data_IF_070600898521
#
_entry.id   IF_070600898521
#
_cell.length_a   1.000
_cell.length_b   1.000
_cell.length_c   1.000
_cell.angle_alpha   90.00
_cell.angle_beta   90.00
_cell.angle_gamma   90.00
#
_symmetry.space_group_name_H-M   'P 1'
#
loop_
_entity.id
_entity.type
_entity.pdbx_description
1 polymer ?
#
# COMPACT_ATOMS: atom_id res chain seq x y z
N UNK A 1 -5.96 25.99 -2.69
CA UNK A 1 -6.22 25.02 -3.72
C UNK A 1 -6.34 23.81 -3.11
N UNK A 2 -7.48 22.87 -3.42
CA UNK A 2 -7.25 21.32 -2.82
C UNK A 2 -6.82 20.65 -3.96
N UNK A 3 -5.35 20.27 -3.29
CA UNK A 3 -4.23 19.20 -3.91
C UNK A 3 -4.76 17.75 -3.72
N UNK A 4 -5.20 17.20 -2.87
CA UNK A 4 -5.62 16.21 -2.88
C UNK A 4 -6.03 15.33 -4.38
N UNK A 5 -5.40 13.96 -4.42
CA UNK A 5 -5.92 12.73 -5.23
C UNK A 5 -7.28 12.16 -4.75
N UNK A 6 -8.28 11.72 -5.80
CA UNK A 6 -9.08 10.60 -5.11
C UNK A 6 -10.00 11.27 -3.37
N UNK A 7 -10.32 12.00 -3.28
CA UNK A 7 -10.58 12.22 -2.18
C UNK A 7 -11.70 12.12 -1.35
N UNK A 8 -12.56 11.72 -2.61
CA UNK A 8 -14.24 10.92 -2.10
C UNK A 8 -14.03 9.21 -2.79
N UNK A 9 -12.80 8.47 -2.56
CA UNK A 9 -12.26 6.86 -2.51
C UNK A 9 -13.32 6.23 -1.80
N UNK A 10 -13.52 6.71 -0.40
CA UNK A 10 -14.19 6.03 0.31
C UNK A 10 -16.29 5.79 0.01
N UNK A 11 -16.23 6.68 -0.59
CA UNK A 11 -17.74 7.15 -0.84
C UNK A 11 -17.89 6.70 -2.40
N UNK A 12 -17.04 6.24 -3.08
CA UNK A 12 -17.35 6.29 -4.89
C UNK A 12 -16.43 5.00 -4.80
N UNK A 13 -17.16 3.69 -5.43
CA UNK A 13 -16.28 2.38 -5.43
C UNK A 13 -15.34 2.91 -7.18
N UNK A 14 -15.80 3.50 -8.39
CA UNK A 14 -15.17 4.51 -9.44
C UNK A 14 -13.86 4.62 -9.20
N UNK A 15 -13.91 5.70 -7.85
CA UNK A 15 -12.94 6.68 -7.67
C UNK A 15 -12.31 5.75 -6.80
N UNK A 16 -12.28 4.85 -5.90
CA UNK A 16 -11.42 3.46 -5.34
C UNK A 16 -11.08 2.57 -6.14
N UNK A 17 -11.31 2.57 -7.66
CA UNK A 17 -10.62 1.27 -8.58
C UNK A 17 -9.99 2.31 -9.19
N UNK A 18 -9.73 3.61 -9.25
CA UNK A 18 -9.16 4.66 -10.00
C UNK A 18 -7.68 4.86 -9.18
N UNK A 19 -7.87 5.07 -7.67
CA UNK A 19 -7.10 4.94 -6.73
C UNK A 19 -6.00 3.79 -6.74
N UNK A 20 -6.86 2.27 -6.67
CA UNK A 20 -6.00 1.38 -7.03
C UNK A 20 -5.38 1.09 -8.39
N UNK A 21 -5.47 1.49 -8.93
CA UNK A 21 -4.85 1.76 -10.54
C UNK A 21 -4.22 2.86 -10.69
N UNK A 22 -4.17 3.58 -9.94
CA UNK A 22 -2.87 4.91 -9.84
C UNK A 22 -1.76 4.55 -9.15
N UNK A 23 -2.26 3.66 -8.28
CA UNK A 23 -0.70 2.93 -7.38
C UNK A 23 -0.05 2.19 -8.29
N UNK A 24 -0.95 1.25 -8.86
CA UNK A 24 -0.37 -0.04 -10.06
C UNK A 24 0.03 0.46 -10.68
N UNK A 25 -0.12 1.33 -11.34
CA UNK A 25 0.69 2.05 -12.22
C UNK A 25 1.89 2.83 -12.08
N UNK A 26 2.22 3.41 -10.65
CA UNK A 26 2.78 3.82 -10.11
C UNK A 26 3.94 3.04 -9.64
N UNK A 27 3.83 1.85 -9.12
CA UNK A 27 4.45 0.87 -8.74
C UNK A 27 4.80 -0.28 -9.07
N UNK A 28 4.53 -0.53 -10.84
CA UNK A 28 4.80 -1.02 -11.77
C UNK A 28 6.47 -1.56 -12.06
N UNK A 29 7.35 -0.98 -11.67
CA UNK A 29 8.48 -1.30 -11.16
C UNK A 29 8.75 -2.26 -10.16
N UNK A 30 7.76 -2.89 -9.94
CA UNK A 30 7.70 -3.98 -8.63
C UNK A 30 6.90 -5.17 -9.10
N UNK A 31 6.57 -4.96 -10.13
CA UNK A 31 5.56 -6.07 -10.93
C UNK A 31 6.43 -6.86 -10.86
N UNK A 32 6.13 -8.77 -10.99
CA UNK A 32 7.08 -9.52 -11.07
C UNK A 32 8.00 -10.11 -9.89
N UNK A 33 8.26 -9.05 -8.84
CA UNK A 33 9.35 -9.35 -8.23
C UNK A 33 8.74 -9.80 -6.71
N UNK A 34 7.28 -8.62 -6.54
CA UNK A 34 6.86 -8.31 -5.11
C UNK A 34 5.35 -8.52 -5.64
N UNK A 35 4.52 -9.50 -4.87
CA UNK A 35 3.47 -10.07 -4.78
C UNK A 35 2.69 -9.86 -3.24
N UNK A 36 1.03 -9.72 -3.46
CA UNK A 36 0.32 -9.51 -1.73
C UNK A 36 0.64 -10.38 -1.13
N UNK A 37 0.23 -10.21 0.07
CA UNK A 37 0.74 -11.09 1.04
C UNK A 37 -1.03 -10.72 2.56
N UNK A 38 -1.65 -9.76 2.04
CA UNK A 38 -2.40 -9.99 2.76
C UNK A 38 -3.69 -9.88 2.05
N UNK A 39 -4.95 -10.51 2.79
CA UNK A 39 -5.89 -10.56 2.02
C UNK A 39 -7.07 -9.40 2.45
N UNK A 40 -7.51 -9.01 1.23
CA UNK A 40 -7.94 -7.34 1.03
C UNK A 40 -9.53 -7.22 0.97
N UNK A 41 -10.07 -8.87 0.79
CA UNK A 41 -12.19 -9.45 0.64
C UNK A 41 -11.95 -10.28 1.68
N UNK A 42 -13.10 -10.29 1.62
CA UNK A 42 -13.99 -11.12 2.92
C UNK A 42 -13.94 -12.73 2.31
N UNK A 43 -13.56 -13.55 3.34
CA UNK A 43 -14.21 -14.83 2.23
C UNK A 43 -15.53 -15.60 1.40
N UNK A 44 -16.57 -13.98 1.45
CA UNK A 44 -17.39 -14.54 0.65
C UNK A 44 -16.75 -13.66 -0.51
N UNK A 45 -15.80 -13.13 -0.76
CA UNK A 45 -14.99 -12.55 -1.91
C UNK A 45 -15.27 -11.19 -2.18
N UNK A 46 -15.84 -10.28 -1.33
CA UNK A 46 -16.34 -9.02 -0.93
C UNK A 46 -14.99 -7.83 -0.62
N UNK A 47 -14.60 -7.48 -1.75
CA UNK A 47 -13.48 -6.13 -0.88
C UNK A 47 -13.79 -5.40 0.21
N UNK A 48 -13.07 -4.87 1.28
CA UNK A 48 -12.89 -4.30 2.38
C UNK A 48 -13.02 -2.71 2.11
N UNK A 49 -12.68 -2.38 1.57
CA UNK A 49 -12.72 -0.80 0.38
C UNK A 49 -12.94 0.28 1.40
N UNK A 50 -12.29 0.12 2.27
CA UNK A 50 -11.01 0.74 3.79
C UNK A 50 -10.17 1.75 3.16
N UNK A 51 -8.98 1.46 2.57
CA UNK A 51 -7.89 1.76 2.12
C UNK A 51 -6.94 1.09 2.91
N UNK A 52 -7.26 0.39 4.01
CA UNK A 52 -5.93 -0.45 4.54
C UNK A 52 -6.18 -2.21 4.27
N UNK A 53 -5.30 -2.52 3.26
CA UNK A 53 -4.40 -1.93 2.38
C UNK A 53 -4.65 -1.30 1.15
N UNK A 54 -4.50 -0.14 0.59
CA UNK A 54 -4.96 0.38 -0.45
C UNK A 54 -3.68 -0.62 -1.47
N UNK A 55 -2.44 -0.87 -0.87
CA UNK A 55 -1.50 -1.26 -1.60
C UNK A 55 -1.08 -2.33 -0.39
N UNK A 56 -0.51 -3.66 -0.72
CA UNK A 56 0.43 -4.38 0.05
C UNK A 56 1.16 -5.65 -0.97
N UNK A 57 2.31 -5.20 -0.80
CA UNK A 57 3.25 -6.02 -1.49
C UNK A 57 4.46 -6.64 -0.56
N UNK A 58 5.01 -8.19 -1.02
CA UNK A 58 6.01 -8.81 -0.53
C UNK A 58 7.16 -9.30 -1.06
N UNK A 59 8.00 -9.15 -0.87
CA UNK A 59 9.41 -10.07 -1.75
C UNK A 59 9.52 -10.78 -0.52
N UNK A 60 9.36 -11.86 -1.06
CA UNK A 60 9.23 -13.21 0.24
C UNK A 60 11.01 -13.71 0.32
N UNK A 61 11.68 -13.25 -0.79
CA UNK A 61 13.16 -14.02 -1.26
C UNK A 61 13.76 -13.16 -0.30
N UNK A 62 13.41 -11.53 -0.21
CA UNK A 62 14.19 -10.88 0.97
C UNK A 62 13.87 -10.46 2.10
N UNK A 63 12.58 -10.90 2.44
CA UNK A 63 11.95 -11.10 3.73
C UNK A 63 11.55 -10.09 3.95
N UNK A 64 11.23 -8.94 2.62
CA UNK A 64 10.54 -7.62 3.11
C UNK A 64 9.20 -7.30 2.51
N UNK A 65 8.20 -6.82 3.23
CA UNK A 65 7.12 -6.11 2.65
C UNK A 65 6.67 -4.93 2.75
N UNK A 66 5.73 -4.39 2.28
CA UNK A 66 5.37 -3.14 2.53
C UNK A 66 3.45 -2.67 2.12
N UNK A 67 3.40 -2.01 2.72
CA UNK A 67 2.07 -1.85 2.52
C UNK A 67 1.41 0.10 2.68
N UNK A 68 0.72 0.44 1.82
CA UNK A 68 -0.15 2.15 1.68
C UNK A 68 -1.03 1.85 2.41
N UNK A 69 -1.43 2.60 3.41
CA UNK A 69 -2.73 2.61 4.34
C UNK A 69 -2.94 4.07 3.11
N UNK A 70 -4.14 4.45 2.80
CA UNK A 70 -4.73 5.44 1.96
C UNK A 70 -5.84 5.72 3.20
N UNK A 71 -5.23 7.15 3.79
CA UNK A 71 -6.78 7.96 4.54
C UNK A 71 -7.26 9.31 3.85
N UNK A 72 -8.23 8.79 4.92
CA UNK A 72 -9.39 10.10 3.75
C UNK A 72 -8.87 11.57 3.96
N UNK A 73 -8.97 12.08 3.51
CA UNK A 73 -8.52 13.96 3.38
C UNK A 73 -9.49 14.29 4.48
N UNK A 74 -10.35 14.28 4.15
CA UNK A 74 -11.92 15.13 4.74
C UNK A 74 -11.55 14.76 6.37
N UNK A 75 -10.87 13.77 6.91
CA UNK A 75 -10.59 13.94 8.18
C UNK A 75 -9.31 13.46 9.02
N UNK A 76 -8.08 13.48 8.02
CA UNK A 76 -7.22 13.40 8.26
C UNK A 76 -6.00 14.94 7.68
N UNK A 77 -6.96 15.74 6.73
CA UNK A 77 -6.27 16.50 6.33
C UNK A 77 -5.16 15.91 5.03
N UNK A 78 -3.49 17.01 5.31
CA UNK A 78 -2.40 16.27 4.75
C UNK A 78 -1.81 15.78 6.37
N UNK A 79 -1.79 14.51 5.69
CA UNK A 79 -1.08 13.51 6.61
C UNK A 79 -0.08 12.30 5.97
N UNK A 80 1.02 12.18 6.75
CA UNK A 80 2.17 11.69 5.99
C UNK A 80 3.26 10.93 7.35
N UNK A 81 2.68 9.45 7.37
CA UNK A 81 4.02 9.07 8.31
C UNK A 81 4.26 7.65 8.14
N UNK A 82 5.73 7.45 8.15
CA UNK A 82 5.68 5.27 7.59
C UNK A 82 7.04 5.17 8.60
N UNK A 83 6.97 4.25 9.06
CA UNK A 83 7.84 3.22 10.27
C UNK A 83 7.87 1.58 9.49
N UNK A 84 8.72 1.27 10.43
CA UNK A 84 9.18 -0.26 10.13
C UNK A 84 8.75 -1.03 11.25
N UNK A 85 8.21 -2.30 10.99
CA UNK A 85 7.80 -3.41 12.28
C UNK A 85 8.28 -4.96 11.62
N UNK A 86 8.43 -5.76 12.43
CA UNK A 86 8.63 -7.46 12.38
C UNK A 86 7.62 -7.94 12.36
N UNK A 87 7.12 -8.88 10.84
CA UNK A 87 6.22 -9.80 10.80
C UNK A 87 6.42 -11.04 10.66
N UNK A 88 5.42 -11.53 10.29
CA UNK A 88 5.86 -13.36 9.74
C UNK A 88 5.31 -13.25 8.04
N UNK A 89 5.82 -13.54 7.33
CA UNK A 89 5.03 -13.89 6.20
C UNK A 89 4.80 -15.24 5.86
N UNK A 90 3.61 -15.83 5.33
CA UNK A 90 2.96 -16.72 4.95
C UNK A 90 4.03 -17.16 4.30
N UNK A 91 4.54 -18.39 3.87
CA UNK A 91 5.21 -19.53 2.64
C UNK A 91 5.14 -20.97 3.18
N UNK A 92 4.09 -21.81 2.22
CA UNK A 92 3.74 -22.82 2.74
C UNK A 92 2.52 -23.21 3.14
N UNK A 93 3.19 -23.89 4.04
CA UNK A 93 2.61 -24.29 5.23
C UNK A 93 3.02 -23.57 6.84
N UNK A 94 4.01 -22.72 6.49
CA UNK A 94 4.91 -22.17 7.07
C UNK A 94 4.80 -20.77 6.91
N UNK A 95 5.99 -20.24 8.27
CA UNK A 95 5.72 -18.60 8.63
C UNK A 95 7.54 -18.16 7.79
N UNK A 96 7.77 -17.19 7.68
CA UNK A 96 8.77 -16.66 7.55
C UNK A 96 8.95 -15.29 8.12
N UNK A 97 10.34 -15.07 9.47
CA UNK A 97 10.44 -13.83 9.59
C UNK A 97 10.89 -12.64 8.57
N UNK A 98 9.87 -11.69 8.68
CA UNK A 98 9.89 -10.69 7.44
C UNK A 98 9.99 -9.13 8.48
N UNK A 99 10.73 -8.03 7.74
CA UNK A 99 10.60 -6.88 7.75
C UNK A 99 9.14 -5.79 7.13
N UNK A 100 8.06 -5.33 7.77
CA UNK A 100 7.51 -4.68 6.97
C UNK A 100 7.23 -3.34 6.94
N UNK A 101 7.58 -2.07 5.91
CA UNK A 101 7.54 -0.73 5.54
C UNK A 101 5.90 -0.89 5.42
N UNK A 102 5.28 0.19 6.54
CA UNK A 102 4.29 0.68 6.42
C UNK A 102 4.34 2.46 6.46
N UNK A 103 3.24 2.60 5.20
CA UNK A 103 3.10 3.85 5.00
C UNK A 103 1.91 4.39 4.87
N UNK A 104 1.27 5.33 5.90
CA UNK A 104 -0.40 6.20 5.89
C UNK A 104 -0.01 7.12 5.49
N UNK A 105 -0.47 7.66 4.64
CA UNK A 105 -0.62 8.72 3.80
C UNK A 105 -2.03 9.33 3.50
N UNK A 106 -2.19 10.89 3.39
CA UNK A 106 -3.19 11.36 2.25
C UNK A 106 -3.06 11.68 0.82
N UNK A 107 -3.23 11.16 0.29
CA UNK A 107 -2.69 11.24 -1.55
C UNK A 107 -2.56 12.65 -2.10
N UNK A 108 -1.58 13.54 -2.06
CA UNK A 108 -1.42 14.33 -3.48
C UNK A 108 -0.06 13.90 -4.28
N UNK A 109 -0.19 14.23 -5.09
CA UNK A 109 1.31 14.63 -5.76
C UNK A 109 2.38 13.90 -4.98
N UNK A 110 2.84 15.11 -4.44
CA UNK A 110 4.11 15.01 -3.55
C UNK A 110 4.16 13.69 -2.51
N UNK A 111 2.75 13.13 -1.86
CA UNK A 111 2.73 12.19 -1.04
C UNK A 111 3.44 10.85 -1.87
N UNK A 112 2.39 10.88 -3.02
CA UNK A 112 2.98 9.65 -4.27
C UNK A 112 4.33 9.82 -4.64
N UNK A 113 4.91 10.62 -4.85
CA UNK A 113 6.52 10.69 -4.84
C UNK A 113 7.51 10.26 -3.56
N UNK A 114 6.99 10.47 -2.79
CA UNK A 114 7.47 10.45 -1.16
C UNK A 114 7.66 8.68 -1.06
N UNK A 115 5.96 8.11 -1.38
CA UNK A 115 6.59 6.67 -0.95
C UNK A 115 6.51 6.26 -1.77
N UNK A 116 6.80 6.24 -3.02
CA UNK A 116 7.14 5.75 -4.29
C UNK A 116 9.13 5.32 -4.05
N UNK A 117 9.27 6.98 -3.53
CA UNK A 117 11.11 7.00 -3.29
C UNK A 117 11.13 5.74 -2.21
N UNK A 118 10.43 5.82 -0.79
CA UNK A 118 10.93 5.13 0.11
C UNK A 118 10.51 3.27 -0.21
N UNK A 119 9.99 3.42 -1.14
CA UNK A 119 9.35 1.87 -1.74
C UNK A 119 10.47 1.12 -2.06
N UNK A 120 10.86 2.07 -3.21
CA UNK A 120 12.33 2.10 -4.29
C UNK A 120 13.58 2.01 -3.11
N UNK A 121 13.71 2.55 -2.20
CA UNK A 121 14.62 2.05 -1.67
C UNK A 121 14.67 1.39 -0.11
N UNK A 122 13.16 0.94 0.04
CA UNK A 122 13.03 -0.04 0.86
C UNK A 122 13.62 -1.69 0.21
N UNK A 123 12.93 -1.58 -1.22
CA UNK A 123 13.00 -2.79 -1.86
C UNK A 123 14.14 -3.36 -3.32
N UNK A 124 15.49 -2.09 -2.54
CA UNK A 124 16.82 -1.91 -3.51
C UNK A 124 17.25 -3.37 -2.97
N UNK A 125 17.99 -4.05 -3.90
CA UNK A 125 19.21 -5.10 -3.17
C UNK A 125 19.76 -4.79 -2.49
N UNK A 126 20.06 -5.73 -1.17
CA UNK A 126 21.16 -4.99 0.09
C UNK A 126 22.94 -5.33 -0.34
#
# INVERSE_FOLDING_TARGET
>A
MNDFLFADFLADHATYAALQAYWQARLAFLDGHCGPYLRTAFANGQPFYDGNPIVNLADRDAGKAARIVQQCPHEFGHDYTSFEQAIELADGDGHIPAREKIIVLTLTLATAQRAEDELRAWFAPA
#
